data_IF_530151504850
#
_entry.id   IF_530151504850
#
_cell.length_a   1.000
_cell.length_b   1.000
_cell.length_c   1.000
_cell.angle_alpha   90.00
_cell.angle_beta   90.00
_cell.angle_gamma   90.00
#
_symmetry.space_group_name_H-M   'P 1'
#
loop_
_entity.id
_entity.type
_entity.pdbx_description
1 polymer ?
#
# COMPACT_ATOMS: atom_id res chain seq x y z
N UNK A 1 54.21 24.90 -38.77
CA UNK A 1 53.58 23.80 -37.58
C UNK A 1 52.38 24.60 -37.04
N UNK A 2 50.94 23.63 -37.42
CA UNK A 2 49.86 24.51 -37.23
C UNK A 2 49.29 23.09 -35.84
N UNK A 3 49.24 23.76 -34.94
CA UNK A 3 48.78 23.06 -33.53
C UNK A 3 47.20 22.68 -34.06
N UNK A 4 46.51 21.73 -34.25
CA UNK A 4 45.56 21.35 -33.74
C UNK A 4 44.88 21.36 -32.28
N UNK A 5 44.07 22.02 -31.77
CA UNK A 5 43.75 22.12 -30.42
C UNK A 5 42.16 20.96 -31.02
N UNK A 6 42.07 19.95 -30.24
CA UNK A 6 41.13 18.47 -29.86
C UNK A 6 40.03 19.43 -28.77
N UNK A 7 39.07 20.01 -28.68
CA UNK A 7 37.93 20.27 -27.78
C UNK A 7 37.28 18.95 -27.33
N UNK A 8 37.53 18.04 -26.16
CA UNK A 8 36.89 17.53 -25.51
C UNK A 8 35.76 17.96 -24.98
N UNK A 9 34.45 17.28 -25.53
CA UNK A 9 33.13 17.89 -24.86
C UNK A 9 32.69 16.42 -24.35
N UNK A 10 32.93 16.65 -22.51
CA UNK A 10 32.73 15.73 -21.48
C UNK A 10 30.92 15.99 -21.38
N UNK A 11 30.20 14.67 -22.14
CA UNK A 11 29.18 13.89 -21.88
C UNK A 11 28.66 13.73 -21.16
N UNK A 12 28.28 14.69 -19.34
CA UNK A 12 27.79 14.25 -17.97
C UNK A 12 26.04 13.40 -18.42
N UNK A 13 26.13 12.56 -18.52
CA UNK A 13 24.60 11.70 -18.65
C UNK A 13 24.12 11.80 -16.99
N UNK A 14 22.93 12.89 -17.36
CA UNK A 14 21.75 12.63 -16.37
C UNK A 14 21.28 11.31 -15.94
N UNK A 15 21.69 10.15 -15.24
CA UNK A 15 20.32 9.06 -14.82
C UNK A 15 19.50 9.62 -14.31
N UNK A 16 18.17 9.56 -16.16
CA UNK A 16 16.90 9.37 -15.43
C UNK A 16 16.48 8.68 -14.47
N UNK A 17 15.61 9.09 -13.31
CA UNK A 17 15.18 8.15 -11.79
C UNK A 17 14.60 7.15 -12.25
N UNK A 18 14.53 6.02 -12.02
CA UNK A 18 13.25 5.44 -12.32
C UNK A 18 11.95 5.85 -11.98
N UNK A 19 11.08 5.65 -12.86
CA UNK A 19 9.37 6.39 -12.77
C UNK A 19 8.95 5.23 -12.01
N UNK A 20 8.55 5.24 -11.30
CA UNK A 20 6.93 4.40 -10.15
C UNK A 20 5.69 4.21 -10.17
N UNK A 21 5.38 3.25 -10.58
CA UNK A 21 3.74 3.62 -10.55
C UNK A 21 3.15 3.20 -8.67
N UNK A 22 2.52 3.77 -8.25
CA UNK A 22 2.46 4.08 -6.71
C UNK A 22 1.66 2.93 -6.23
N UNK A 23 0.74 2.42 -6.99
CA UNK A 23 -0.17 1.38 -6.80
C UNK A 23 -0.93 0.35 -7.40
N UNK A 24 -0.98 -0.57 -7.58
CA UNK A 24 -1.64 -1.91 -8.63
C UNK A 24 -2.73 -2.27 -8.17
N UNK A 25 -3.72 -1.83 -7.21
CA UNK A 25 -4.80 -2.38 -6.81
C UNK A 25 -5.83 -2.09 -7.65
N UNK A 26 -6.59 -3.21 -7.98
CA UNK A 26 -7.63 -3.18 -8.69
C UNK A 26 -8.59 -2.41 -8.57
N UNK A 27 -9.56 -1.44 -9.13
CA UNK A 27 -11.01 -0.87 -8.85
C UNK A 27 -11.80 -2.01 -8.21
N UNK A 28 -12.42 -1.74 -6.77
CA UNK A 28 -13.24 -2.71 -6.39
C UNK A 28 -14.53 -2.66 -7.46
N UNK A 29 -15.23 -4.09 -7.71
CA UNK A 29 -16.64 -4.00 -8.09
C UNK A 29 -17.63 -3.53 -7.33
N UNK A 30 -18.71 -2.77 -7.71
CA UNK A 30 -19.84 -2.17 -7.51
C UNK A 30 -20.27 -2.60 -6.50
N UNK A 31 -20.14 -4.28 -6.66
CA UNK A 31 -20.81 -4.89 -5.57
C UNK A 31 -20.08 -4.94 -4.23
N UNK A 32 -18.63 -5.14 -4.10
CA UNK A 32 -17.64 -4.74 -3.30
C UNK A 32 -18.02 -3.75 -2.22
N UNK A 33 -18.20 -2.27 -3.43
CA UNK A 33 -18.36 -1.28 -2.73
C UNK A 33 -19.11 -1.15 -1.79
N UNK A 34 -20.76 -1.85 -2.64
CA UNK A 34 -21.80 -1.81 -1.39
C UNK A 34 -21.56 -2.55 -0.55
N UNK A 35 -21.22 -3.84 -0.20
CA UNK A 35 -21.02 -4.47 0.90
C UNK A 35 -20.07 -4.28 1.84
N UNK A 36 -18.84 -3.02 1.66
CA UNK A 36 -18.03 -2.11 2.59
C UNK A 36 -18.68 -1.00 2.79
N UNK A 37 -19.60 0.06 2.22
CA UNK A 37 -20.40 0.93 2.84
C UNK A 37 -21.21 0.37 3.82
N UNK A 38 -21.69 -0.56 3.50
CA UNK A 38 -22.63 -1.40 4.65
C UNK A 38 -21.97 -1.75 5.64
N UNK A 39 -21.35 -2.35 5.52
CA UNK A 39 -20.51 -2.50 7.25
C UNK A 39 -19.93 -1.21 7.44
N UNK A 40 -19.34 -0.54 6.84
CA UNK A 40 -19.05 0.68 7.55
C UNK A 40 -20.33 1.52 7.68
N UNK A 41 -21.80 2.02 7.35
CA UNK A 41 -22.81 2.90 8.02
C UNK A 41 -23.34 1.60 9.08
N UNK A 42 -23.15 -0.01 8.94
CA UNK A 42 -23.72 -0.69 10.59
C UNK A 42 -22.94 -0.10 11.76
N UNK A 43 -21.24 0.12 11.59
CA UNK A 43 -21.11 0.13 12.33
C UNK A 43 -21.21 1.58 12.83
N UNK A 44 -20.87 2.50 12.13
CA UNK A 44 -21.57 4.30 12.68
C UNK A 44 -23.10 4.18 12.98
N UNK A 45 -23.89 3.10 12.83
CA UNK A 45 -25.54 3.24 13.53
C UNK A 45 -25.43 2.46 14.97
N UNK A 46 -24.12 1.87 15.37
CA UNK A 46 -24.15 0.88 16.47
C UNK A 46 -23.76 0.81 17.75
N UNK A 47 -22.80 2.71 17.57
CA UNK A 47 -22.20 2.94 19.00
C UNK A 47 -21.43 2.17 19.73
N UNK A 48 -20.27 1.21 18.67
CA UNK A 48 -19.69 0.08 19.14
C UNK A 48 -18.30 0.19 20.03
N UNK A 49 -18.10 0.13 21.06
CA UNK A 49 -16.58 0.83 21.36
C UNK A 49 -15.33 -0.08 21.09
N UNK A 50 -14.77 1.03 20.72
CA UNK A 50 -13.12 0.85 19.63
C UNK A 50 -12.78 0.18 20.74
N UNK A 51 -12.44 -1.36 20.42
CA UNK A 51 -11.80 -2.60 21.13
C UNK A 51 -10.50 -2.11 20.11
N UNK A 52 -9.37 -2.41 20.71
CA UNK A 52 -8.04 -2.45 19.92
C UNK A 52 -8.13 -3.70 19.03
N UNK A 53 -7.34 -3.82 17.96
CA UNK A 53 -6.77 -4.72 17.48
C UNK A 53 -5.44 -5.24 16.91
N UNK A 54 -5.61 -6.55 17.20
CA UNK A 54 -3.88 -6.76 17.23
C UNK A 54 -3.74 -7.60 16.13
N UNK A 55 -3.34 -7.55 15.08
CA UNK A 55 -3.55 -7.84 13.67
C UNK A 55 -1.63 -8.56 14.04
N UNK A 56 -2.11 -10.32 13.93
CA UNK A 56 -0.70 -10.95 13.47
C UNK A 56 -0.10 -10.80 12.21
N UNK A 57 0.82 -10.68 11.98
CA UNK A 57 1.60 -10.28 11.17
C UNK A 57 2.73 -11.10 10.39
N UNK A 58 3.24 -11.73 9.31
CA UNK A 58 4.03 -12.42 9.11
C UNK A 58 4.42 -11.54 7.82
N UNK A 59 5.33 -11.70 7.63
CA UNK A 59 6.29 -10.57 6.46
C UNK A 59 7.54 -11.99 6.04
N UNK A 60 7.33 -11.19 4.57
CA UNK A 60 7.93 -12.68 3.49
C UNK A 60 9.01 -11.32 2.88
N UNK A 61 10.04 -11.16 2.75
CA UNK A 61 11.13 -11.33 1.60
C UNK A 61 11.44 -12.19 0.76
N UNK A 62 11.08 -11.31 -0.65
CA UNK A 62 11.09 -12.22 -1.25
C UNK A 62 12.00 -11.73 -2.42
N UNK A 63 13.50 -12.25 -3.07
CA UNK A 63 14.29 -11.82 -3.93
C UNK A 63 14.65 -12.83 -4.74
N UNK A 64 15.32 -11.92 -5.81
CA UNK A 64 15.98 -12.37 -6.68
C UNK A 64 17.54 -13.04 -6.35
N UNK A 65 18.19 -13.67 -7.14
CA UNK A 65 19.86 -14.50 -6.33
C UNK A 65 20.37 -12.90 -6.32
N UNK A 66 20.51 -11.67 -7.50
CA UNK A 66 21.02 -10.66 -7.54
C UNK A 66 21.11 -9.81 -6.19
N UNK A 67 19.56 -9.60 -5.61
CA UNK A 67 19.09 -8.49 -4.64
C UNK A 67 19.10 -9.32 -3.22
N UNK A 68 19.71 -10.89 -2.96
CA UNK A 68 19.43 -11.39 -1.79
C UNK A 68 20.07 -11.02 -0.77
N UNK A 69 20.64 -9.80 -0.56
CA UNK A 69 21.79 -9.08 0.17
C UNK A 69 21.64 -7.96 0.54
N UNK A 70 20.83 -7.20 -0.25
CA UNK A 70 19.93 -6.04 -0.32
C UNK A 70 19.28 -5.47 1.26
N UNK A 71 18.76 -6.83 1.66
CA UNK A 71 17.66 -6.25 2.55
C UNK A 71 17.92 -7.22 3.67
N UNK A 72 17.65 -6.28 4.81
CA UNK A 72 18.30 -6.89 6.42
C UNK A 72 16.93 -6.88 6.94
N UNK A 73 17.04 -8.26 8.21
CA UNK A 73 15.91 -7.72 9.32
C UNK A 73 15.46 -6.65 9.98
N UNK A 74 16.91 -5.78 10.04
CA UNK A 74 16.24 -4.32 10.78
C UNK A 74 15.40 -3.59 9.78
N UNK A 75 15.66 -3.54 8.08
CA UNK A 75 15.10 -2.57 7.48
C UNK A 75 13.43 -3.12 7.18
N UNK A 76 13.09 -4.54 7.47
CA UNK A 76 11.51 -4.92 8.20
C UNK A 76 11.70 -4.48 8.94
N UNK A 77 11.51 -4.60 10.45
CA UNK A 77 11.57 -4.70 11.87
C UNK A 77 11.43 -2.72 11.53
N UNK A 78 12.10 -2.05 11.11
CA UNK A 78 11.52 -0.56 10.72
C UNK A 78 10.87 0.00 10.00
N UNK A 79 10.51 -1.05 8.93
CA UNK A 79 9.32 -1.03 8.36
C UNK A 79 7.78 -1.40 9.46
N UNK A 80 8.14 -2.38 10.40
CA UNK A 80 6.68 -2.86 11.05
C UNK A 80 6.31 -1.92 12.12
N UNK A 81 7.95 -1.19 12.58
CA UNK A 81 7.56 0.54 13.27
C UNK A 81 6.73 1.24 12.51
N UNK A 82 6.60 1.57 11.25
CA UNK A 82 6.39 2.83 10.34
C UNK A 82 4.83 2.11 10.47
N UNK A 83 4.91 0.74 9.90
CA UNK A 83 3.13 0.37 10.20
C UNK A 83 2.51 0.71 11.81
N UNK A 84 3.07 0.10 12.59
CA UNK A 84 2.39 0.96 14.26
C UNK A 84 2.58 2.22 14.25
N UNK A 85 3.46 3.08 14.00
CA UNK A 85 3.04 4.57 14.22
C UNK A 85 1.96 4.59 12.92
N UNK A 86 2.20 4.03 12.17
CA UNK A 86 0.83 5.36 11.00
C UNK A 86 -0.64 4.84 11.37
N UNK A 87 -1.05 3.34 11.96
CA UNK A 87 -1.61 2.65 12.55
C UNK A 87 -1.89 2.89 13.95
N UNK A 88 -1.61 3.37 14.76
CA UNK A 88 -1.91 3.62 16.25
C UNK A 88 -3.07 4.80 15.94
N UNK A 89 -3.07 5.41 15.80
CA UNK A 89 -4.90 6.27 15.95
C UNK A 89 -6.43 5.52 15.65
N UNK A 90 -5.94 4.45 14.80
CA UNK A 90 -6.81 3.02 14.75
C UNK A 90 -7.25 2.30 16.16
N UNK A 91 -6.33 2.32 16.64
CA UNK A 91 -6.11 1.14 18.05
C UNK A 91 -5.89 0.17 17.11
N UNK A 92 -5.13 0.12 15.95
CA UNK A 92 -4.56 -1.41 15.52
C UNK A 92 -3.37 -1.53 16.09
N UNK A 93 -2.47 -2.79 16.62
CA UNK A 93 -0.90 -2.73 16.51
C UNK A 93 -0.88 -4.25 15.47
N UNK A 94 0.20 -3.97 14.94
CA UNK A 94 0.53 -5.41 13.85
C UNK A 94 1.62 -6.09 14.78
N UNK A 95 1.16 -7.20 15.12
CA UNK A 95 2.05 -8.20 16.10
C UNK A 95 2.79 -8.55 14.95
N UNK A 96 4.73 -8.58 15.14
CA UNK A 96 4.72 -9.25 14.26
C UNK A 96 5.46 -10.66 14.70
N UNK A 97 4.76 -11.64 13.86
CA UNK A 97 4.80 -13.10 14.55
C UNK A 97 5.93 -13.74 13.83
N UNK A 98 6.88 -13.29 12.46
CA UNK A 98 7.54 -13.89 11.94
C UNK A 98 8.14 -12.87 11.24
N UNK A 99 9.26 -13.74 10.80
CA UNK A 99 10.13 -12.46 9.27
C UNK A 99 10.95 -13.72 8.52
N UNK A 100 10.25 -13.82 7.05
CA UNK A 100 11.24 -14.88 6.59
C UNK A 100 11.92 -14.38 5.51
N UNK A 101 13.16 -14.79 4.95
CA UNK A 101 13.67 -14.46 3.84
C UNK A 101 13.92 -15.84 2.50
N UNK A 102 13.38 -15.49 1.38
CA UNK A 102 12.99 -16.50 -0.16
C UNK A 102 14.30 -16.15 -0.56
N UNK A 103 14.80 -16.84 -1.34
CA UNK A 103 15.25 -16.38 -2.61
C UNK A 103 14.91 -17.31 -3.78
N UNK A 104 13.92 -16.64 -4.52
CA UNK A 104 13.37 -17.30 -5.96
C UNK A 104 13.28 -16.24 -6.90
N UNK A 105 13.87 -16.17 -7.92
CA UNK A 105 13.88 -15.27 -9.10
C UNK A 105 12.60 -14.90 -9.51
N UNK A 106 11.75 -16.03 -9.90
CA UNK A 106 10.24 -16.30 -10.38
C UNK A 106 9.73 -15.02 -9.39
N UNK A 107 9.30 -15.79 -8.10
CA UNK A 107 8.71 -15.11 -6.82
C UNK A 107 8.99 -13.78 -6.94
N UNK A 108 10.23 -13.36 -7.01
CA UNK A 108 10.90 -11.72 -7.08
C UNK A 108 10.47 -10.83 -8.00
N UNK A 109 9.96 -11.44 -8.63
CA UNK A 109 8.91 -10.89 -10.03
C UNK A 109 7.79 -10.79 -9.85
N UNK A 110 7.03 -11.72 -9.43
CA UNK A 110 5.85 -12.11 -9.55
C UNK A 110 4.72 -10.37 -9.92
N UNK A 111 3.74 -10.90 -10.77
CA UNK A 111 2.82 -9.18 -10.92
C UNK A 111 2.11 -10.39 -10.21
N UNK A 112 0.62 -9.61 -10.01
CA UNK A 112 -0.81 -9.21 -9.53
C UNK A 112 -1.60 -10.32 -10.44
N UNK A 113 -2.13 -11.48 -9.96
CA UNK A 113 -2.80 -12.39 -11.03
C UNK A 113 -1.86 -13.62 -11.48
N UNK A 114 -0.76 -13.41 -11.56
CA UNK A 114 0.52 -14.39 -12.16
C UNK A 114 0.72 -15.86 -11.48
N UNK A 115 0.79 -16.51 -12.18
CA UNK A 115 1.22 -17.93 -11.42
C UNK A 115 2.16 -18.50 -10.59
N UNK A 116 3.02 -17.35 -10.78
CA UNK A 116 4.21 -16.90 -9.58
C UNK A 116 3.97 -16.28 -8.20
N UNK A 117 2.90 -15.04 -8.29
CA UNK A 117 2.16 -15.25 -6.93
C UNK A 117 1.86 -16.03 -6.59
N UNK A 118 0.61 -16.96 -7.28
CA UNK A 118 -0.26 -18.00 -6.41
C UNK A 118 0.59 -18.97 -6.15
N UNK A 119 1.62 -19.62 -6.80
CA UNK A 119 2.34 -20.48 -6.14
C UNK A 119 3.47 -19.93 -5.24
N UNK A 120 3.97 -18.31 -5.31
CA UNK A 120 4.22 -17.87 -3.94
C UNK A 120 3.36 -17.71 -2.62
N UNK A 121 2.32 -17.67 -3.04
CA UNK A 121 1.51 -16.59 -1.63
C UNK A 121 1.31 -18.04 -1.09
N UNK A 122 0.61 -18.95 -1.89
CA UNK A 122 0.32 -20.39 -1.24
C UNK A 122 1.30 -21.22 0.07
N UNK A 123 2.42 -21.07 -0.97
CA UNK A 123 3.52 -21.95 -0.15
C UNK A 123 4.45 -21.03 1.48
N UNK A 124 3.74 -19.83 1.10
CA UNK A 124 4.30 -19.02 2.39
C UNK A 124 3.15 -18.16 2.86
N UNK A 125 2.05 -18.80 2.65
CA UNK A 125 1.43 -17.93 3.84
C UNK A 125 0.97 -18.52 5.16
N UNK A 126 1.03 -17.88 6.15
CA UNK A 126 1.26 -18.03 7.22
C UNK A 126 -0.23 -17.33 7.90
N UNK A 127 -0.70 -18.29 8.78
CA UNK A 127 -1.83 -17.51 9.85
C UNK A 127 -3.53 -17.72 8.79
N UNK A 128 -4.78 -17.11 9.95
CA UNK A 128 -5.88 -16.83 9.19
C UNK A 128 -5.94 -16.21 8.24
N UNK A 129 -7.77 -15.63 7.67
CA UNK A 129 -7.42 -14.30 6.92
C UNK A 129 -7.59 -12.98 7.83
N UNK A 130 -7.62 -13.18 9.02
CA UNK A 130 -7.71 -12.17 10.09
C UNK A 130 -6.45 -11.50 10.64
N UNK A 131 -5.27 -12.54 9.60
CA UNK A 131 -3.66 -11.90 10.20
C UNK A 131 -3.30 -11.43 8.37
N UNK A 132 -2.54 -10.57 8.58
CA UNK A 132 -1.59 -9.61 8.01
C UNK A 132 -0.88 -10.86 7.20
N UNK A 133 -0.56 -11.05 5.73
CA UNK A 133 0.85 -11.61 5.16
C UNK A 133 1.16 -10.45 4.25
N UNK A 134 2.52 -9.87 4.50
CA UNK A 134 3.04 -8.85 3.95
C UNK A 134 4.54 -8.99 2.68
N UNK A 135 4.70 -9.23 2.04
CA UNK A 135 5.23 -9.50 0.75
C UNK A 135 6.39 -8.16 0.42
N UNK A 136 7.17 -8.69 0.35
CA UNK A 136 8.59 -7.50 0.14
C UNK A 136 9.27 -7.94 -0.82
N UNK A 137 8.86 -7.83 -1.81
CA UNK A 137 9.17 -8.36 -3.30
C UNK A 137 10.41 -7.32 -4.16
N UNK A 138 11.91 -8.05 -4.06
CA UNK A 138 12.84 -7.22 -5.07
C UNK A 138 12.80 -6.46 -6.15
N UNK A 139 12.00 -7.30 -6.96
CA UNK A 139 11.83 -7.21 -8.28
C UNK A 139 10.40 -7.42 -9.05
N UNK A 140 9.46 -6.29 -8.12
CA UNK A 140 8.28 -6.20 -8.70
C UNK A 140 8.35 -5.23 -9.99
N UNK A 141 7.52 -5.99 -11.11
CA UNK A 141 7.41 -5.57 -12.18
C UNK A 141 6.87 -3.96 -12.54
N UNK A 142 7.44 -3.15 -13.96
CA UNK A 142 6.79 -2.00 -14.45
C UNK A 142 6.93 -1.30 -13.52
N UNK A 143 7.78 -0.86 -12.66
CA UNK A 143 8.50 -0.03 -11.55
C UNK A 143 7.06 0.62 -10.40
N UNK A 144 6.26 -0.67 -10.80
CA UNK A 144 5.26 -0.59 -9.33
C UNK A 144 6.24 -0.87 -7.56
N UNK A 145 5.17 0.36 -7.01
CA UNK A 145 5.80 0.10 -5.86
C UNK A 145 4.88 -1.08 -4.83
N UNK A 146 3.13 -1.12 -4.88
CA UNK A 146 2.72 -2.52 -4.13
C UNK A 146 1.35 -2.67 -4.75
N UNK A 147 0.90 -3.06 -4.37
CA UNK A 147 -0.54 -3.56 -4.13
C UNK A 147 -1.04 -4.42 -3.27
N UNK A 148 -2.39 -4.98 -2.87
CA UNK A 148 -3.65 -5.88 -1.74
C UNK A 148 -4.62 -6.16 -2.36
N UNK A 149 -4.89 -7.23 -1.76
CA UNK A 149 -6.34 -7.44 -2.07
C UNK A 149 -7.48 -6.90 -1.12
N UNK A 150 -8.53 -6.63 -1.49
CA UNK A 150 -9.47 -6.24 -1.11
C UNK A 150 -10.30 -7.29 -0.16
N UNK A 151 -10.69 -6.68 1.13
CA UNK A 151 -11.18 -8.07 1.79
C UNK A 151 -12.52 -8.26 1.18
N UNK A 152 -13.18 -9.40 1.96
CA UNK A 152 -14.17 -10.07 1.25
C UNK A 152 -15.17 -11.20 2.15
N UNK A 153 -16.14 -11.07 1.86
CA UNK A 153 -17.49 -11.57 2.93
C UNK A 153 -17.16 -13.09 2.66
N UNK A 154 -17.17 -14.02 1.91
CA UNK A 154 -17.08 -15.32 1.77
C UNK A 154 -15.66 -15.34 0.81
N UNK A 155 -14.29 -15.58 1.58
CA UNK A 155 -13.38 -15.40 0.60
C UNK A 155 -12.99 -17.14 0.07
N UNK A 156 -13.26 -17.21 -0.85
CA UNK A 156 -12.95 -18.89 -0.98
C UNK A 156 -11.13 -19.12 -0.97
N UNK A 157 -11.07 -20.57 -0.67
CA UNK A 157 -9.85 -21.02 -1.09
C UNK A 157 -8.85 -20.13 -1.91
N UNK A 158 -8.95 -19.75 -3.23
CA UNK A 158 -7.95 -19.27 -3.78
C UNK A 158 -8.03 -17.48 -3.53
N UNK A 159 -8.94 -16.53 -2.85
CA UNK A 159 -9.04 -15.07 -1.73
C UNK A 159 -8.00 -15.52 -0.85
N UNK A 160 -8.05 -17.00 -0.22
CA UNK A 160 -7.45 -16.78 1.28
C UNK A 160 -5.93 -17.03 0.65
N UNK A 161 -5.66 -17.46 -0.25
CA UNK A 161 -4.39 -17.56 -0.90
C UNK A 161 -3.76 -16.41 -1.75
N UNK A 162 -3.95 -15.81 -2.18
CA UNK A 162 -3.72 -14.57 -2.69
C UNK A 162 -3.79 -13.49 -1.61
N UNK A 163 -4.57 -13.28 -0.68
CA UNK A 163 -4.75 -12.30 0.40
C UNK A 163 -3.58 -11.87 1.24
N UNK A 164 -3.41 -10.65 1.57
CA UNK A 164 -2.16 -9.98 1.44
C UNK A 164 -1.91 -8.76 0.63
N UNK A 165 -0.33 -8.61 1.04
CA UNK A 165 -0.01 -7.15 0.13
C UNK A 165 0.96 -7.58 0.03
N UNK A 166 1.24 -7.18 -1.60
CA UNK A 166 2.61 -7.16 -2.42
C UNK A 166 2.89 -5.76 -2.18
N UNK A 167 4.96 -5.60 -1.85
CA UNK A 167 5.59 -4.47 -2.03
C UNK A 167 6.42 -4.40 -2.32
N UNK A 168 7.70 -3.11 -3.14
CA UNK A 168 8.64 -3.49 -3.77
C UNK A 168 9.83 -3.28 -2.41
N UNK A 169 10.23 -4.00 -2.18
CA UNK A 169 10.91 -4.55 -1.29
C UNK A 169 11.92 -2.94 -0.86
N UNK A 170 12.27 -2.06 -1.80
CA UNK A 170 13.07 -0.59 -1.79
C UNK A 170 12.17 0.25 -1.74
N UNK A 171 11.02 0.14 -1.05
CA UNK A 171 10.34 1.17 -0.62
C UNK A 171 10.45 1.07 1.12
N UNK A 172 11.04 -0.24 1.55
CA UNK A 172 10.92 -0.21 3.11
C UNK A 172 12.13 0.78 3.43
N UNK A 173 12.11 1.46 4.92
CA UNK A 173 12.71 2.21 4.89
C UNK A 173 14.55 2.08 4.73
N UNK A 174 15.67 2.62 4.16
CA UNK A 174 16.44 2.68 3.89
C UNK A 174 16.78 2.03 3.08
N UNK A 175 15.14 1.28 2.28
CA UNK A 175 15.82 0.90 0.24
C UNK A 175 16.42 2.04 -0.63
N UNK A 176 15.79 1.49 -2.11
CA UNK A 176 16.60 2.55 -2.55
C UNK A 176 15.26 2.94 -3.63
N UNK A 177 14.42 3.17 -3.13
CA UNK A 177 13.28 3.89 -4.30
C UNK A 177 12.72 4.81 -3.33
N UNK A 178 13.59 6.16 -4.32
CA UNK A 178 13.74 7.28 -4.01
C UNK A 178 12.44 8.42 -3.73
N UNK A 179 11.90 8.78 -3.17
CA UNK A 179 10.76 9.10 -2.54
C UNK A 179 10.20 8.49 -2.42
N UNK A 180 9.73 6.93 -1.69
CA UNK A 180 9.04 6.01 -1.62
C UNK A 180 9.74 4.91 -0.82
N UNK A 181 10.89 5.45 -0.10
CA UNK A 181 11.78 4.50 0.67
C UNK A 181 11.63 5.36 2.18
N UNK A 182 10.36 5.20 2.95
CA UNK A 182 10.14 5.39 4.09
C UNK A 182 8.93 5.01 4.77
N UNK A 183 8.74 3.72 3.89
CA UNK A 183 7.55 2.50 3.82
C UNK A 183 6.65 2.99 4.14
N UNK A 184 5.84 3.82 3.36
CA UNK A 184 4.61 4.71 3.53
C UNK A 184 3.68 3.65 2.16
N UNK A 185 4.75 2.95 1.44
CA UNK A 185 3.87 2.52 0.25
C UNK A 185 3.56 0.92 1.10
N UNK A 186 3.99 -0.02 2.49
CA UNK A 186 3.11 -0.90 2.68
C UNK A 186 1.93 -0.30 3.89
N UNK A 187 2.13 1.03 4.27
CA UNK A 187 0.92 1.96 4.87
C UNK A 187 -0.37 2.07 3.35
N UNK A 188 0.29 2.39 2.92
CA UNK A 188 -0.79 2.87 1.58
C UNK A 188 -1.56 1.44 1.25
N UNK A 189 -0.73 0.47 0.86
CA UNK A 189 -1.41 -1.04 0.77
C UNK A 189 -2.47 -1.81 1.70
N UNK A 190 -1.52 -1.76 2.80
CA UNK A 190 -2.19 -2.54 3.72
C UNK A 190 -3.47 -1.28 4.04
N UNK A 191 -3.71 -0.19 3.50
CA UNK A 191 -4.90 0.70 4.23
C UNK A 191 -6.06 -0.54 3.00
N UNK A 192 -5.68 -0.57 1.61
CA UNK A 192 -6.65 -1.76 0.90
C UNK A 192 -6.69 -2.51 1.65
N UNK A 193 -5.91 -3.70 2.15
CA UNK A 193 -6.15 -4.86 2.71
C UNK A 193 -7.31 -4.23 3.91
N UNK A 194 -7.21 -3.05 4.83
CA UNK A 194 -8.50 -2.70 5.17
C UNK A 194 -9.54 -2.58 5.00
N UNK A 195 -9.77 -1.97 3.31
CA UNK A 195 -10.99 -1.92 2.93
C UNK A 195 -11.22 -0.28 2.61
N UNK A 196 -9.90 0.57 2.78
CA UNK A 196 -10.16 1.81 2.15
C UNK A 196 -10.02 1.98 0.68
N UNK A 197 -10.19 2.68 0.21
CA UNK A 197 -10.24 3.26 -1.22
C UNK A 197 -9.26 4.65 -1.54
N UNK A 198 -8.76 5.16 -2.94
CA UNK A 198 -7.81 5.94 -3.05
C UNK A 198 -8.64 7.13 -3.12
N UNK A 199 -8.09 8.37 -2.33
CA UNK A 199 -9.01 9.48 -1.58
C UNK A 199 -9.57 9.75 -3.23
N UNK A 200 -8.85 9.54 -4.38
CA UNK A 200 -9.43 10.27 -5.47
C UNK A 200 -10.07 9.32 -6.51
N UNK A 201 -10.33 7.94 -5.40
CA UNK A 201 -11.78 6.96 -6.56
C UNK A 201 -12.66 7.20 -7.05
N UNK A 202 -12.97 6.71 -8.16
CA UNK A 202 -13.91 6.92 -9.32
C UNK A 202 -13.52 8.26 -10.00
N UNK A 203 -12.37 8.92 -9.92
CA UNK A 203 -11.61 9.88 -10.41
C UNK A 203 -12.42 11.26 -11.18
N UNK A 204 -13.27 11.55 -10.56
CA UNK A 204 -14.59 12.32 -10.02
C UNK A 204 -15.09 13.32 -9.25
N UNK A 205 -15.50 14.47 -9.50
CA UNK A 205 -15.92 15.80 -8.68
C UNK A 205 -17.12 15.48 -8.15
N UNK A 206 -17.67 14.24 -8.36
CA UNK A 206 -18.97 13.73 -8.43
C UNK A 206 -19.20 12.65 -7.95
N UNK A 207 -20.48 12.04 -7.26
CA UNK A 207 -19.90 10.67 -6.47
C UNK A 207 -20.16 10.78 -4.90
N UNK A 208 -19.78 9.34 -4.49
CA UNK A 208 -19.15 9.37 -3.34
C UNK A 208 -17.55 9.49 -3.08
N UNK A 209 -16.65 9.68 -4.01
CA UNK A 209 -15.33 9.20 -3.67
C UNK A 209 -14.87 8.08 -3.23
N UNK A 210 -14.25 8.54 -2.32
CA UNK A 210 -13.45 7.04 -1.52
C UNK A 210 -14.41 6.59 -0.34
N UNK A 211 -15.71 6.86 -0.58
CA UNK A 211 -17.19 6.57 0.74
C UNK A 211 -16.93 7.05 2.23
N UNK A 212 -16.30 7.87 2.24
CA UNK A 212 -15.39 8.68 3.81
C UNK A 212 -16.24 10.01 3.58
N UNK A 213 -16.66 10.80 4.58
CA UNK A 213 -17.28 11.90 4.69
C UNK A 213 -16.07 13.00 4.94
N UNK A 214 -14.96 12.87 5.74
CA UNK A 214 -14.25 14.08 6.02
C UNK A 214 -12.71 13.62 4.84
N UNK A 215 -12.83 12.90 3.93
CA UNK A 215 -11.78 12.69 2.79
C UNK A 215 -12.63 13.93 1.70
N UNK A 216 -12.05 14.97 1.64
CA UNK A 216 -12.67 15.82 0.42
C UNK A 216 -12.48 15.44 -1.19
N UNK A 217 -13.62 15.56 -1.49
CA UNK A 217 -14.03 14.93 -3.08
C UNK A 217 -12.90 15.17 -4.01
N UNK A 218 -11.91 14.02 -4.34
CA UNK A 218 -10.76 14.66 -5.28
C UNK A 218 -10.98 13.66 -6.73
N UNK A 219 -10.21 14.21 -7.80
CA UNK A 219 -10.57 13.67 -9.29
C UNK A 219 -8.97 13.05 -9.41
N UNK A 220 -8.21 13.67 -9.15
CA UNK A 220 -6.30 13.11 -9.72
C UNK A 220 -6.12 13.12 -8.08
N UNK A 221 -4.79 11.79 -8.90
CA UNK A 221 -3.95 11.47 -7.41
C UNK A 221 -3.06 12.89 -7.17
N UNK A 222 -2.38 12.86 -6.31
CA UNK A 222 -1.79 13.97 -5.42
C UNK A 222 0.39 13.23 -6.88
N UNK A 223 0.71 14.48 -6.95
CA UNK A 223 2.16 13.53 -7.62
C UNK A 223 3.33 15.09 -6.69
N UNK A 224 4.30 13.86 -6.29
CA UNK A 224 5.44 14.70 -5.80
C UNK A 224 4.75 15.45 -4.16
N UNK A 225 4.96 16.46 -3.53
CA UNK A 225 4.84 17.28 -2.71
C UNK A 225 4.24 19.01 -2.93
N UNK A 226 3.44 18.87 -3.34
CA UNK A 226 2.73 20.05 -3.77
C UNK A 226 2.28 20.95 -2.55
N UNK A 227 2.57 22.29 -2.20
CA UNK A 227 2.01 22.91 -1.52
C UNK A 227 0.27 22.97 -1.19
N UNK A 228 -0.31 23.00 -2.11
CA UNK A 228 -1.65 22.46 -2.44
C UNK A 228 -2.01 22.09 -3.74
N UNK A 229 -2.88 21.95 -3.59
CA UNK A 229 -3.75 20.99 -4.84
C UNK A 229 -5.79 20.79 -4.68
N UNK A 230 -6.01 21.20 -5.56
CA UNK A 230 -7.39 21.73 -5.58
C UNK A 230 -7.79 20.92 -6.94
N UNK A 231 -8.22 19.60 -7.14
CA UNK A 231 -8.76 19.04 -8.54
C UNK A 231 -10.23 19.17 -8.41
N UNK A 232 -11.41 19.03 -7.61
CA UNK A 232 -12.37 20.10 -7.69
C UNK A 232 -12.82 20.89 -6.91
N UNK A 233 -12.72 22.41 -7.19
CA UNK A 233 -12.98 23.35 -6.67
C UNK A 233 -14.52 23.98 -6.88
N UNK A 234 -15.21 23.39 -7.14
CA UNK A 234 -16.73 23.35 -6.92
C UNK A 234 -17.28 22.71 -5.19
N UNK A 235 -16.40 21.43 -5.12
CA UNK A 235 -16.66 20.83 -3.88
C UNK A 235 -16.01 21.70 -2.79
N UNK A 236 -16.30 21.05 -1.51
CA UNK A 236 -15.71 21.50 -0.19
C UNK A 236 -14.78 20.96 -0.09
N UNK A 237 -13.78 21.68 0.44
CA UNK A 237 -12.00 21.16 1.09
C UNK A 237 -11.00 21.34 -0.09
N UNK A 238 -9.90 21.00 0.02
CA UNK A 238 -9.06 20.77 -0.73
C UNK A 238 -8.33 19.30 -0.66
N UNK A 239 -7.71 18.72 -1.96
CA UNK A 239 -7.29 17.33 -1.90
C UNK A 239 -6.28 17.20 -1.00
N UNK A 240 -6.79 15.41 -0.86
CA UNK A 240 -6.02 15.18 0.72
C UNK A 240 -4.27 15.09 0.40
N UNK A 241 -3.60 15.73 -0.01
CA UNK A 241 -2.45 15.30 -0.72
C UNK A 241 -1.04 15.30 0.60
N UNK A 242 -1.79 15.10 1.76
CA UNK A 242 -0.94 14.68 2.57
C UNK A 242 -1.47 12.86 3.83
N UNK A 243 -2.55 12.47 2.83
CA UNK A 243 -3.09 11.33 2.99
C UNK A 243 -2.52 10.01 2.60
N UNK A 244 -2.34 8.78 3.35
CA UNK A 244 -2.02 7.91 3.03
C UNK A 244 -2.48 7.11 1.67
N UNK A 245 -3.90 7.09 1.67
CA UNK A 245 -4.71 7.11 0.49
C UNK A 245 -4.16 7.74 -0.62
N UNK A 246 -3.67 8.65 -1.10
CA UNK A 246 -3.14 9.18 -2.29
C UNK A 246 -1.51 8.58 -2.49
N UNK A 247 -1.40 9.84 -3.58
CA UNK A 247 -0.10 9.00 -4.47
C UNK A 247 1.25 10.07 -4.37
N UNK A 248 1.01 10.88 -3.42
CA UNK A 248 2.00 12.04 -2.92
C UNK A 248 3.35 11.00 -2.45
N UNK A 249 4.61 11.96 -2.82
CA UNK A 249 5.81 11.49 -2.08
C UNK A 249 5.66 11.07 -0.42
N UNK A 250 6.41 9.75 -0.24
CA UNK A 250 6.39 9.67 1.39
C UNK A 250 6.67 10.65 2.50
N UNK A 251 7.57 11.52 1.95
CA UNK A 251 7.97 12.57 2.46
C UNK A 251 7.03 13.43 2.90
N UNK A 252 5.54 13.60 2.54
CA UNK A 252 4.48 14.17 2.32
C UNK A 252 3.51 14.01 2.87
N UNK A 253 3.58 12.60 3.23
CA UNK A 253 1.89 11.62 4.02
C UNK A 253 2.08 12.05 5.86
N UNK A 254 0.98 11.98 6.15
CA UNK A 254 1.34 11.80 7.51
C UNK A 254 0.30 11.54 7.99
N UNK A 255 -1.45 11.45 7.48
CA UNK A 255 -2.70 10.43 8.45
C UNK A 255 -3.39 9.48 7.26
N UNK A 256 -4.28 9.08 7.95
CA UNK A 256 -5.48 8.76 8.18
C UNK A 256 -6.48 9.43 8.57
N UNK A 257 -7.55 9.70 7.78
CA UNK A 257 -8.56 10.73 8.29
C UNK A 257 -9.28 9.71 9.69
N UNK A 258 -10.45 10.60 10.40
CA UNK A 258 -11.00 9.85 11.49
C UNK A 258 -12.01 8.52 10.85
N UNK A 259 -12.66 9.61 9.67
CA UNK A 259 -13.80 8.90 9.25
C UNK A 259 -12.80 7.41 8.35
N UNK A 260 -11.65 7.35 7.82
CA UNK A 260 -11.11 6.30 7.22
C UNK A 260 -10.59 5.15 8.48
N UNK A 261 -10.26 6.02 9.57
CA UNK A 261 -9.96 4.69 10.48
C UNK A 261 -11.30 3.96 10.89
N UNK A 262 -12.46 4.72 10.91
CA UNK A 262 -13.65 4.16 11.39
C UNK A 262 -14.24 3.00 10.44
N UNK A 263 -13.67 3.59 9.28
CA UNK A 263 -14.46 2.53 7.45
C UNK A 263 -13.33 1.38 7.88
N UNK A 264 -12.00 1.50 7.76
CA UNK A 264 -11.29 0.45 7.82
C UNK A 264 -11.22 -0.15 8.98
N UNK A 265 -11.93 -0.34 10.20
CA UNK A 265 -12.32 -1.04 11.12
C UNK A 265 -13.30 -1.69 10.92
N UNK A 266 -14.61 -0.71 10.70
CA UNK A 266 -15.59 -1.62 10.18
C UNK A 266 -15.75 -3.02 9.46
N UNK A 267 -14.78 -2.67 8.19
CA UNK A 267 -14.15 -3.68 6.98
C UNK A 267 -13.83 -4.77 7.51
N UNK A 268 -12.52 -4.42 8.59
CA UNK A 268 -12.00 -5.23 9.17
C UNK A 268 -12.97 -6.65 10.07
N UNK A 269 -13.89 -6.34 10.75
CA UNK A 269 -14.53 -6.40 12.08
C UNK A 269 -15.29 -7.35 11.07
N UNK A 270 -16.40 -6.79 9.90
CA UNK A 270 -17.10 -7.69 9.42
C UNK A 270 -16.76 -8.44 8.64
N UNK A 271 -15.34 -8.55 7.80
CA UNK A 271 -14.72 -9.04 6.37
C UNK A 271 -13.36 -10.12 7.14
N UNK A 272 -12.90 -9.62 7.75
CA UNK A 272 -11.71 -10.51 8.60
C UNK A 272 -11.37 -11.48 9.70
N UNK A 273 -12.05 -10.35 10.74
CA UNK A 273 -12.41 -10.75 12.30
C UNK A 273 -12.86 -12.03 12.32
N UNK A 274 -11.99 -13.14 12.99
CA UNK A 274 -12.72 -14.61 12.87
C UNK A 274 -12.98 -15.66 11.56
N UNK A 275 -12.18 -15.32 10.46
CA UNK A 275 -12.22 -16.16 9.15
C UNK A 275 -10.83 -16.34 9.11
#
# INVERSE_FOLDING_TARGET
MKVQSLFFVVFVAVAAGQQYTRCGVQDPSDALKAAHNEAYLSRISNSSATTSRNVDTYVHVVTSTTKQNDYSKAMVQEQMKVMNDAYSGWGVTFNTVAINFTVNDAWASAAMESDEEYDMKAALRQGSYADLNLYFTSDLPDGLLGFCYFPVDSPTKQDRILDGCMCLADSMPHGSATHYDLGYTAVHETGHWFGLYHTFQGESCSGSGDYVSDTPIQKTPTSGCPARQDSCPKQPGLDNIHNFMDYGYDSCMTLFTHGQQTRGLAIYDQERAGK
#
